data_IF_953525136368
#
_entry.id   IF_953525136368
#
_cell.length_a   1.000
_cell.length_b   1.000
_cell.length_c   1.000
_cell.angle_alpha   90.00
_cell.angle_beta   90.00
_cell.angle_gamma   90.00
#
_symmetry.space_group_name_H-M   'P 1'
#
loop_
_entity.id
_entity.type
_entity.pdbx_description
1 polymer ?
#
# COMPACT_ATOMS: atom_id res chain seq x y z
N UNK A 1 2.93 -11.15 -16.17
CA UNK A 1 3.08 -9.56 -15.18
C UNK A 1 4.27 -9.76 -14.53
N UNK A 2 4.56 -8.44 -14.58
CA UNK A 2 5.66 -8.25 -13.05
C UNK A 2 5.75 -9.12 -12.05
N UNK A 3 6.98 -9.34 -11.38
CA UNK A 3 6.85 -9.66 -10.57
C UNK A 3 6.65 -8.57 -9.35
N UNK A 4 5.53 -7.95 -8.98
CA UNK A 4 5.31 -6.86 -8.09
C UNK A 4 5.87 -7.07 -6.93
N UNK A 5 5.89 -8.40 -6.56
CA UNK A 5 6.92 -8.70 -5.11
C UNK A 5 8.17 -8.41 -5.60
N UNK A 6 8.84 -8.80 -6.74
CA UNK A 6 10.14 -8.41 -6.93
C UNK A 6 10.24 -7.12 -6.99
N UNK A 7 9.58 -6.45 -7.34
CA UNK A 7 9.62 -5.08 -7.40
C UNK A 7 9.06 -4.25 -6.57
N UNK A 8 8.50 -4.57 -5.34
CA UNK A 8 8.15 -4.21 -3.78
C UNK A 8 9.87 -3.93 -3.07
N UNK A 9 10.27 -5.45 -3.35
CA UNK A 9 11.69 -6.03 -2.62
C UNK A 9 12.29 -5.30 -3.08
N UNK A 10 12.59 -4.73 -4.27
CA UNK A 10 13.31 -4.01 -4.79
C UNK A 10 13.53 -2.19 -4.50
N UNK A 11 12.15 -1.68 -4.43
CA UNK A 11 12.05 -0.68 -3.68
C UNK A 11 12.18 -0.30 -2.04
N UNK A 12 11.97 -1.81 -1.60
CA UNK A 12 12.09 -1.58 0.03
C UNK A 12 13.71 -1.69 0.70
N UNK A 13 14.40 -2.10 -0.45
CA UNK A 13 16.24 -2.06 0.06
C UNK A 13 16.66 -0.63 -0.06
N UNK A 14 16.05 0.28 -0.92
CA UNK A 14 16.37 1.62 -0.96
C UNK A 14 16.31 2.91 0.02
N UNK A 15 17.75 3.61 0.23
CA UNK A 15 17.29 4.36 1.47
C UNK A 15 16.52 5.71 1.43
N UNK A 16 15.67 6.26 2.22
CA UNK A 16 14.61 7.12 2.43
C UNK A 16 15.06 8.08 1.66
N UNK A 17 16.05 8.99 0.90
CA UNK A 17 16.23 9.89 0.18
C UNK A 17 15.93 9.14 -1.32
N UNK A 18 16.36 8.31 -1.15
CA UNK A 18 16.00 7.33 -2.75
C UNK A 18 14.51 6.99 -3.25
N UNK A 19 13.61 6.78 -1.99
CA UNK A 19 12.58 6.31 -2.26
C UNK A 19 11.46 7.72 -1.72
N UNK A 20 12.08 8.91 -1.51
CA UNK A 20 11.75 10.13 -1.64
C UNK A 20 12.07 10.31 -3.35
N UNK A 21 13.37 10.51 -3.70
CA UNK A 21 13.20 11.26 -5.19
C UNK A 21 12.83 10.34 -6.46
N UNK A 22 12.59 8.55 -5.89
CA UNK A 22 12.19 7.55 -7.31
C UNK A 22 11.09 7.70 -6.87
N UNK A 23 9.91 7.91 -5.75
CA UNK A 23 8.71 7.34 -5.88
C UNK A 23 8.01 8.31 -5.68
N UNK A 24 8.33 9.59 -5.25
CA UNK A 24 7.49 10.99 -5.02
C UNK A 24 6.89 11.71 -6.75
N UNK A 25 6.30 11.77 -6.76
CA UNK A 25 6.20 13.42 -7.30
C UNK A 25 6.39 14.84 -7.35
N UNK A 26 6.36 14.32 -5.94
CA UNK A 26 6.87 15.97 -5.49
C UNK A 26 8.19 15.97 -4.46
N UNK A 27 9.04 15.37 -4.74
CA UNK A 27 10.13 15.17 -3.23
C UNK A 27 10.25 16.29 -2.07
N UNK A 28 9.47 17.30 -2.63
CA UNK A 28 9.98 18.54 -1.18
C UNK A 28 8.58 19.05 -0.81
N UNK A 29 7.87 18.22 -1.50
CA UNK A 29 6.05 18.64 -0.79
C UNK A 29 5.58 17.29 -0.19
N UNK A 30 6.05 16.40 0.04
CA UNK A 30 6.05 14.89 0.54
C UNK A 30 5.49 15.52 2.30
N UNK A 31 4.72 14.64 2.80
CA UNK A 31 4.46 14.85 4.05
C UNK A 31 5.76 14.06 4.79
N UNK A 32 5.78 14.23 5.97
CA UNK A 32 6.98 13.35 7.15
C UNK A 32 7.15 11.90 6.82
N UNK A 33 6.06 11.37 7.11
CA UNK A 33 5.47 10.23 6.80
C UNK A 33 5.93 8.95 5.44
N UNK A 34 5.52 10.10 4.56
CA UNK A 34 5.78 9.41 3.18
C UNK A 34 6.83 8.52 2.79
N UNK A 35 7.82 8.06 3.40
CA UNK A 35 8.48 6.87 3.14
C UNK A 35 8.03 6.22 3.68
N UNK A 36 7.93 6.43 5.05
CA UNK A 36 7.45 5.17 6.20
C UNK A 36 6.17 4.59 5.47
N UNK A 37 5.05 5.28 4.94
CA UNK A 37 3.88 5.24 4.36
C UNK A 37 4.02 4.03 3.22
N UNK A 38 5.22 4.36 2.18
CA UNK A 38 5.57 3.70 1.37
C UNK A 38 6.44 1.99 1.53
N UNK A 39 6.93 1.61 2.24
CA UNK A 39 7.32 0.83 2.82
C UNK A 39 6.34 0.19 3.63
N UNK A 40 5.60 0.59 4.42
CA UNK A 40 4.18 -0.20 4.83
C UNK A 40 3.50 -1.24 3.40
N UNK A 41 3.27 0.22 2.27
CA UNK A 41 2.61 -0.25 1.01
C UNK A 41 3.22 -1.58 0.57
N UNK A 42 4.48 -1.83 0.35
CA UNK A 42 5.47 -2.27 -0.16
C UNK A 42 5.52 -3.89 0.79
N UNK A 43 5.89 -3.58 2.24
CA UNK A 43 5.39 -4.67 3.07
C UNK A 43 4.32 -5.79 2.52
N UNK A 44 3.59 -4.81 2.68
CA UNK A 44 2.20 -5.52 2.64
C UNK A 44 1.63 -6.31 1.02
N UNK A 45 2.46 -5.91 -0.13
CA UNK A 45 2.27 -6.21 -1.27
C UNK A 45 3.83 -7.38 -1.22
N UNK A 46 4.41 -7.63 -0.43
CA UNK A 46 5.34 -8.87 -0.32
C UNK A 46 4.96 -9.49 0.31
N UNK A 47 4.21 -9.51 1.38
CA UNK A 47 3.09 -10.53 2.53
C UNK A 47 2.07 -11.24 1.89
N UNK A 48 1.36 -10.28 0.69
CA UNK A 48 0.43 -10.50 0.35
C UNK A 48 -0.14 -10.66 -1.31
N UNK A 49 0.62 -11.73 -1.66
CA UNK A 49 1.21 -12.05 -3.62
C UNK A 49 0.08 -12.07 -3.83
N UNK A 50 -1.09 -12.77 -3.61
CA UNK A 50 -2.59 -12.92 -4.29
C UNK A 50 -3.62 -11.66 -3.91
N UNK A 51 -3.98 -11.11 -4.94
CA UNK A 51 -4.61 -10.34 -4.89
C UNK A 51 -6.03 -10.72 -4.75
N UNK A 52 -6.54 -11.92 -5.05
CA UNK A 52 -7.36 -12.80 -4.38
C UNK A 52 -7.83 -12.91 -3.36
N UNK A 53 -7.08 -12.61 -2.21
CA UNK A 53 -7.04 -12.70 -1.09
C UNK A 53 -7.43 -11.34 -0.76
N UNK A 54 -7.18 -10.72 -1.16
CA UNK A 54 -7.94 -8.90 -1.51
C UNK A 54 -9.21 -8.69 -1.36
N UNK A 55 -10.09 -9.61 -2.71
CA UNK A 55 -11.14 -9.63 -3.52
C UNK A 55 -11.30 -11.02 -3.65
N UNK A 56 -12.23 -11.65 -3.06
CA UNK A 56 -12.45 -13.12 -2.76
C UNK A 56 -13.81 -13.12 -3.87
N UNK A 57 -13.37 -13.75 -5.28
CA UNK A 57 -14.71 -14.23 -5.86
C UNK A 57 -14.71 -12.89 -6.76
N UNK A 58 -13.75 -11.66 -6.56
CA UNK A 58 -13.82 -10.99 -7.60
C UNK A 58 -14.88 -9.95 -7.06
N UNK A 59 -15.38 -9.73 -6.12
CA UNK A 59 -16.35 -9.16 -5.01
C UNK A 59 -15.60 -7.45 -4.23
N UNK A 60 -15.65 -6.70 -4.31
CA UNK A 60 -15.68 -5.33 -3.64
C UNK A 60 -15.77 -6.00 -2.00
N UNK A 61 -14.73 -5.01 -1.29
CA UNK A 61 -14.90 -4.97 -0.15
C UNK A 61 -16.06 -3.71 0.24
N UNK A 62 -16.99 -4.29 0.51
CA UNK A 62 -18.14 -3.08 0.90
C UNK A 62 -18.18 -2.76 2.61
N UNK A 63 -17.99 -1.41 2.60
CA UNK A 63 -18.18 -0.43 3.85
C UNK A 63 -19.24 0.16 4.32
N UNK A 64 -19.70 -0.03 5.41
CA UNK A 64 -21.01 1.06 5.75
C UNK A 64 -20.25 1.42 7.61
N UNK A 65 -21.15 3.03 7.01
CA UNK A 65 -21.33 3.77 8.67
C UNK A 65 -21.56 3.71 9.61
N UNK A 66 -21.28 3.64 10.86
CA UNK A 66 -22.11 3.22 11.61
C UNK A 66 -22.18 4.37 12.47
N UNK A 67 -23.15 4.42 13.66
CA UNK A 67 -23.54 5.27 14.29
C UNK A 67 -22.72 5.67 15.55
N UNK A 68 -21.71 4.78 15.65
CA UNK A 68 -20.64 5.67 16.43
C UNK A 68 -19.54 6.28 15.75
N UNK A 69 -20.10 6.29 14.11
CA UNK A 69 -18.90 7.51 13.44
C UNK A 69 -17.72 6.75 12.72
N UNK A 70 -17.67 5.43 12.26
CA UNK A 70 -16.75 4.44 12.04
C UNK A 70 -17.17 3.65 10.60
N UNK A 71 -15.84 3.44 10.06
CA UNK A 71 -16.31 2.33 9.12
C UNK A 71 -16.85 0.88 9.68
N UNK A 72 -17.46 0.01 9.23
CA UNK A 72 -17.27 -1.45 9.79
C UNK A 72 -17.03 -2.01 7.92
N UNK A 73 -17.09 -2.99 8.10
CA UNK A 73 -16.63 -4.34 6.96
C UNK A 73 -18.03 -4.39 6.97
N UNK A 74 -19.00 -4.71 5.95
CA UNK A 74 -20.10 -5.81 5.64
C UNK A 74 -19.78 -6.81 5.66
N UNK A 75 -20.50 -7.45 6.60
CA UNK A 75 -20.36 -9.18 6.70
C UNK A 75 -20.74 -9.95 5.51
#
# INVERSE_FOLDING_TARGET
MPDWAEMASSHNQLSDSEVLLQCSTSPAAEPPHFVETERRIWKYLIENPDWEDAFPKYKPRVFHWTNDGRWSRHS
#
